data_IF_423284690064
#
_entry.id   IF_423284690064
#
_cell.length_a   1.000
_cell.length_b   1.000
_cell.length_c   1.000
_cell.angle_alpha   90.00
_cell.angle_beta   90.00
_cell.angle_gamma   90.00
#
_symmetry.space_group_name_H-M   'P 1'
#
loop_
_entity.id
_entity.type
_entity.pdbx_description
1 polymer ?
#
# COMPACT_ATOMS: atom_id res chain seq x y z
N UNK A 1 -3.84 19.93 -2.43
CA UNK A 1 -2.60 19.26 -3.59
C UNK A 1 -3.60 19.46 -4.60
N UNK A 2 -2.68 19.27 -5.58
CA UNK A 2 -3.27 19.45 -7.07
C UNK A 2 -4.06 18.14 -7.41
N UNK A 3 -5.16 18.36 -7.78
CA UNK A 3 -6.23 17.51 -8.62
C UNK A 3 -5.65 16.21 -9.63
N UNK A 4 -4.76 16.86 -10.32
CA UNK A 4 -4.52 16.29 -11.90
C UNK A 4 -3.18 15.63 -11.52
N UNK A 5 -2.41 15.88 -10.19
CA UNK A 5 -1.51 15.48 -10.08
C UNK A 5 -1.55 14.05 -9.06
N UNK A 6 -2.65 14.10 -7.95
CA UNK A 6 -3.56 12.74 -7.27
C UNK A 6 -4.07 11.92 -7.99
N UNK A 7 -4.55 12.42 -8.72
CA UNK A 7 -5.91 11.45 -9.99
C UNK A 7 -4.43 10.54 -10.84
N UNK A 8 -3.29 11.00 -11.21
CA UNK A 8 -2.23 10.67 -11.79
C UNK A 8 -1.35 9.19 -10.88
N UNK A 9 -1.13 10.19 -9.27
CA UNK A 9 -0.88 8.88 -8.80
C UNK A 9 -1.88 7.98 -8.53
N UNK A 10 -3.08 8.36 -8.36
CA UNK A 10 -3.51 7.19 -7.45
C UNK A 10 -4.16 6.31 -8.66
N UNK A 11 -4.35 6.17 -9.89
CA UNK A 11 -4.11 5.57 -10.92
C UNK A 11 -2.87 4.51 -11.33
N UNK A 12 -1.63 5.16 -11.25
CA UNK A 12 -0.52 4.15 -11.34
C UNK A 12 -0.78 3.51 -9.89
N UNK A 13 -0.99 4.24 -8.78
CA UNK A 13 -0.97 2.60 -7.00
C UNK A 13 -1.96 1.82 -7.72
N UNK A 14 -3.08 2.35 -8.49
CA UNK A 14 -4.06 1.24 -8.65
C UNK A 14 -4.28 0.00 -9.31
N UNK A 15 -3.51 0.34 -10.55
CA UNK A 15 -2.92 -0.35 -11.15
C UNK A 15 -1.75 -1.12 -10.51
N UNK A 16 -0.53 -0.43 -9.83
CA UNK A 16 0.23 -1.56 -9.52
C UNK A 16 -0.26 -2.52 -8.76
N UNK A 17 -1.16 -2.22 -7.44
CA UNK A 17 -2.16 -2.96 -6.85
C UNK A 17 -2.74 -4.05 -6.96
N UNK A 18 -3.18 -3.75 -8.30
CA UNK A 18 -4.34 -4.39 -9.39
C UNK A 18 -3.81 -5.98 -10.00
N UNK A 19 -2.43 -5.35 -10.99
CA UNK A 19 -1.94 -5.83 -12.19
C UNK A 19 -1.91 -7.67 -11.52
N UNK A 20 -2.60 -8.35 -12.57
CA UNK A 20 -2.59 -9.80 -12.91
C UNK A 20 -3.42 -11.04 -11.83
N UNK A 21 -3.79 -10.56 -11.37
CA UNK A 21 -4.78 -11.21 -9.80
C UNK A 21 -5.95 -10.77 -9.17
N UNK A 22 -5.82 -9.49 -8.98
CA UNK A 22 -6.78 -9.08 -8.31
C UNK A 22 -8.41 -8.40 -8.68
N UNK A 23 -8.53 -8.85 -10.26
CA UNK A 23 -9.87 -9.14 -10.41
C UNK A 23 -10.11 -10.19 -11.15
N UNK A 24 -9.79 -11.48 -10.61
CA UNK A 24 -10.57 -12.88 -11.78
C UNK A 24 -12.16 -12.26 -12.02
N UNK A 25 -11.96 -12.33 -12.94
CA UNK A 25 -13.92 -12.55 -13.49
C UNK A 25 -14.52 -14.41 -13.03
N UNK A 26 -15.43 -13.92 -12.50
CA UNK A 26 -16.29 -14.70 -12.33
C UNK A 26 -16.90 -15.71 -13.02
N UNK A 27 -16.82 -16.76 -13.05
CA UNK A 27 -17.11 -18.11 -14.40
C UNK A 27 -18.63 -16.88 -15.15
N UNK A 28 -19.22 -16.58 -14.29
CA UNK A 28 -20.21 -16.04 -14.99
C UNK A 28 -20.29 -14.75 -15.32
N UNK A 29 -19.76 -13.64 -14.93
CA UNK A 29 -19.67 -12.04 -15.18
C UNK A 29 -19.28 -11.64 -16.13
N UNK A 30 -20.46 -10.71 -16.48
CA UNK A 30 -19.76 -10.54 -17.94
C UNK A 30 -19.12 -8.89 -17.79
N UNK A 31 -18.52 -9.08 -19.06
CA UNK A 31 -17.47 -7.63 -19.39
C UNK A 31 -18.08 -6.53 -19.06
N UNK A 32 -19.25 -6.20 -18.84
CA UNK A 32 -19.58 -5.05 -18.30
C UNK A 32 -19.64 -5.12 -16.59
N UNK A 33 -20.12 -6.60 -16.15
CA UNK A 33 -20.30 -6.31 -14.85
C UNK A 33 -18.41 -6.55 -14.06
N UNK A 34 -17.68 -6.82 -15.10
CA UNK A 34 -16.39 -6.38 -14.81
C UNK A 34 -15.81 -5.45 -14.64
N UNK A 35 -15.99 -4.86 -15.64
CA UNK A 35 -15.97 -3.22 -15.58
C UNK A 35 -16.63 -2.49 -14.61
N UNK A 36 -17.53 -2.44 -14.34
CA UNK A 36 -17.92 -1.83 -13.19
C UNK A 36 -18.36 -2.13 -11.91
N UNK A 37 -17.48 -3.32 -11.32
CA UNK A 37 -17.00 -3.94 -10.21
C UNK A 37 -15.62 -2.88 -9.74
N UNK A 38 -14.87 -3.26 -11.29
CA UNK A 38 -13.54 -2.89 -10.99
C UNK A 38 -13.61 -0.91 -10.78
N UNK A 39 -14.62 -0.22 -11.23
CA UNK A 39 -14.60 1.50 -11.69
C UNK A 39 -14.89 1.78 -9.93
N UNK A 40 -15.92 0.87 -9.56
CA UNK A 40 -16.85 0.88 -7.98
C UNK A 40 -15.53 1.14 -7.15
N UNK A 41 -14.88 -0.15 -6.98
CA UNK A 41 -13.39 -0.40 -6.16
C UNK A 41 -12.84 1.13 -6.67
N UNK A 42 -12.53 1.26 -7.63
CA UNK A 42 -11.58 2.64 -8.18
C UNK A 42 -12.19 3.53 -7.43
N UNK A 43 -13.44 3.99 -7.43
CA UNK A 43 -13.78 5.24 -7.23
C UNK A 43 -14.15 5.47 -5.94
N UNK A 44 -14.60 4.73 -5.47
CA UNK A 44 -14.81 4.35 -3.40
C UNK A 44 -13.31 4.84 -2.86
N UNK A 45 -12.41 3.73 -3.21
CA UNK A 45 -10.81 3.93 -2.87
C UNK A 45 -10.20 5.36 -2.68
N UNK A 46 -10.58 6.10 -3.45
CA UNK A 46 -9.84 7.16 -4.67
C UNK A 46 -10.01 8.20 -3.03
N UNK A 47 -10.95 8.34 -2.84
CA UNK A 47 -11.69 9.55 -1.99
C UNK A 47 -11.01 9.31 -0.06
N UNK A 48 -10.84 7.81 0.52
CA UNK A 48 -10.16 7.07 1.36
C UNK A 48 -8.65 7.50 1.37
N UNK A 49 -7.74 7.39 0.12
CA UNK A 49 -6.74 7.40 -0.17
C UNK A 49 -6.18 9.08 0.04
N UNK A 50 -7.24 9.90 -0.52
CA UNK A 50 -7.02 11.07 -1.14
C UNK A 50 -6.70 11.65 0.26
N UNK A 51 -7.75 11.66 1.29
CA UNK A 51 -8.10 12.10 2.45
C UNK A 51 -6.78 11.58 3.15
N UNK A 52 -6.26 10.54 3.50
CA UNK A 52 -5.38 10.15 3.59
C UNK A 52 -4.05 10.92 3.44
N UNK A 53 -4.06 11.14 1.92
CA UNK A 53 -3.01 11.97 1.65
C UNK A 53 -2.72 13.31 2.05
N UNK A 54 -4.07 13.96 2.11
CA UNK A 54 -4.46 15.35 2.52
C UNK A 54 -4.11 15.47 4.26
N UNK A 55 -4.24 14.29 4.55
CA UNK A 55 -3.74 14.68 6.12
C UNK A 55 -2.42 14.55 6.40
N UNK A 56 -1.64 13.61 5.74
CA UNK A 56 0.01 13.63 5.15
C UNK A 56 0.55 14.82 5.66
N UNK A 57 -0.47 15.67 4.00
CA UNK A 57 0.74 16.71 3.63
C UNK A 57 0.47 18.19 5.09
N UNK A 58 -0.98 17.97 5.57
CA UNK A 58 -1.52 18.90 6.35
C UNK A 58 -0.84 18.87 8.07
N UNK A 59 0.70 17.21 7.75
CA UNK A 59 1.06 17.42 9.22
C UNK A 59 0.17 16.13 10.76
N UNK A 60 -0.75 16.19 9.87
CA UNK A 60 -1.71 15.53 10.95
C UNK A 60 -1.95 13.83 11.06
N UNK A 61 -0.56 13.40 10.90
CA UNK A 61 -0.11 12.29 11.05
C UNK A 61 -0.96 10.99 11.49
N UNK A 62 -2.05 10.60 10.17
CA UNK A 62 -3.05 9.57 9.88
C UNK A 62 -2.18 8.30 9.87
N UNK A 63 -3.20 7.83 10.85
CA UNK A 63 -2.41 5.98 10.71
C UNK A 63 -3.17 5.53 9.76
N UNK A 64 -2.08 5.11 9.02
CA UNK A 64 -1.88 4.15 7.51
C UNK A 64 -2.77 2.92 7.77
N UNK A 65 -3.15 2.59 8.60
CA UNK A 65 -4.71 1.12 8.88
C UNK A 65 -5.67 1.59 8.72
N UNK A 66 -5.76 2.66 8.92
CA UNK A 66 -7.14 3.49 8.64
C UNK A 66 -7.86 3.54 7.21
N UNK A 67 -7.54 4.43 6.08
CA UNK A 67 -7.72 4.05 4.75
C UNK A 67 -7.71 2.35 4.35
N UNK A 68 -6.88 1.82 4.96
CA UNK A 68 -7.41 0.14 4.62
C UNK A 68 -7.98 -0.29 4.65
N UNK A 69 -8.52 -0.03 5.81
CA UNK A 69 -9.89 -1.02 6.36
C UNK A 69 -11.14 -0.58 5.99
N UNK A 70 -11.11 0.84 5.96
CA UNK A 70 -12.04 1.55 5.36
C UNK A 70 -12.84 1.00 3.75
N UNK A 71 -11.62 1.16 3.51
CA UNK A 71 -11.77 0.50 1.80
C UNK A 71 -12.05 -0.93 1.55
N UNK A 72 -11.48 -2.12 2.60
CA UNK A 72 -12.31 -3.38 2.88
C UNK A 72 -13.41 -3.33 3.12
N UNK A 73 -14.13 -2.72 4.35
CA UNK A 73 -15.19 -2.64 4.66
C UNK A 73 -16.07 -1.80 3.82
N UNK A 74 -15.79 -0.99 2.83
CA UNK A 74 -16.63 -0.35 1.85
C UNK A 74 -16.63 -1.07 0.65
N UNK A 75 -15.21 -1.80 0.08
CA UNK A 75 -15.22 -2.51 -1.19
C UNK A 75 -15.77 -3.66 -1.24
N UNK A 76 -16.18 -4.28 -0.19
CA UNK A 76 -16.10 -5.94 0.05
C UNK A 76 -16.40 -6.50 -1.19
N UNK A 77 -15.12 -7.16 -1.65
CA UNK A 77 -14.99 -7.97 -3.09
C UNK A 77 -14.00 -9.49 -2.81
N UNK A 78 -14.68 -10.47 -3.10
CA UNK A 78 -13.75 -12.00 -3.40
C UNK A 78 -12.01 -11.41 -3.59
N UNK A 79 -12.21 -10.84 -4.45
CA UNK A 79 -10.60 -10.19 -5.41
C UNK A 79 -9.90 -9.33 -4.72
N UNK A 80 -10.34 -8.57 -4.65
CA UNK A 80 -9.73 -6.69 -4.25
C UNK A 80 -9.93 -7.25 -2.55
N UNK A 81 -8.59 -8.21 -2.11
CA UNK A 81 -8.17 -8.36 -0.63
C UNK A 81 -7.60 -7.10 -0.46
N UNK A 82 -7.30 -7.24 1.58
CA UNK A 82 -6.89 -6.99 2.23
C UNK A 82 -5.12 -6.09 1.33
N UNK A 83 -4.66 -7.21 1.20
CA UNK A 83 -3.38 -7.45 0.07
C UNK A 83 -3.69 -5.75 -1.13
N UNK A 84 -4.18 -5.99 -1.74
CA UNK A 84 -4.49 -5.22 -2.49
C UNK A 84 -4.72 -3.40 -2.13
N UNK A 85 -5.42 -3.94 -1.16
CA UNK A 85 -6.10 -2.38 -0.18
C UNK A 85 -4.36 -1.65 0.15
N UNK A 86 -4.17 -2.42 1.10
CA UNK A 86 -2.61 -1.75 1.51
C UNK A 86 -1.76 -0.97 0.49
N UNK A 87 -1.84 -2.33 -0.53
CA UNK A 87 -0.85 -1.80 -1.74
C UNK A 87 -1.43 -0.62 -2.43
N UNK A 88 -2.32 -0.10 -2.70
CA UNK A 88 -3.37 0.52 -3.09
C UNK A 88 -2.67 1.86 -2.01
N UNK A 89 -3.38 2.22 -0.96
CA UNK A 89 -2.87 3.28 -0.01
C UNK A 89 -1.56 3.18 0.10
N UNK A 90 -0.39 2.39 0.53
CA UNK A 90 1.13 2.37 0.56
C UNK A 90 1.64 3.04 -1.07
N UNK A 91 1.31 2.30 -2.17
CA UNK A 91 1.89 3.20 -3.04
C UNK A 91 1.19 4.13 -3.78
N UNK A 92 0.06 5.05 -3.38
CA UNK A 92 -0.33 6.18 -3.68
C UNK A 92 0.41 7.07 -2.43
N UNK A 93 0.67 6.80 -1.15
CA UNK A 93 1.55 7.19 -0.65
C UNK A 93 3.33 7.76 -0.78
N UNK A 94 3.84 6.39 -1.29
CA UNK A 94 4.95 6.54 -2.01
C UNK A 94 5.51 7.39 -3.20
N UNK A 95 4.27 7.50 -3.85
CA UNK A 95 4.41 8.19 -5.58
C UNK A 95 4.11 9.85 -4.91
N UNK A 96 3.24 10.26 -4.23
CA UNK A 96 3.58 11.03 -3.62
C UNK A 96 4.66 11.57 -2.79
N UNK A 97 4.99 11.09 -2.10
CA UNK A 97 6.36 11.11 -1.09
C UNK A 97 7.65 11.43 -2.29
N UNK A 98 7.74 11.09 -3.32
CA UNK A 98 8.97 11.08 -4.34
C UNK A 98 8.89 12.94 -4.52
N UNK A 99 7.71 13.30 -4.49
CA UNK A 99 7.50 15.08 -4.91
C UNK A 99 7.96 16.10 -3.71
N UNK A 100 8.29 15.25 -2.65
CA UNK A 100 8.79 15.59 -1.41
C UNK A 100 10.24 15.51 -1.32
N UNK A 101 10.81 15.00 -1.94
CA UNK A 101 12.42 14.47 -1.50
C UNK A 101 13.08 15.20 -1.31
N UNK A 102 13.50 16.17 -2.63
CA UNK A 102 14.36 17.31 -2.31
C UNK A 102 13.84 18.02 -1.21
N UNK A 103 12.90 18.07 -0.03
CA UNK A 103 12.72 19.17 0.67
C UNK A 103 12.38 18.15 2.32
N UNK A 104 13.60 18.29 3.27
CA UNK A 104 13.74 17.50 4.43
C UNK A 104 12.20 17.69 4.97
N UNK A 105 11.36 19.08 5.41
CA UNK A 105 10.63 19.48 6.22
C UNK A 105 9.19 18.68 6.00
N UNK A 106 8.93 18.58 4.31
CA UNK A 106 7.90 17.92 3.40
C UNK A 106 8.28 16.23 3.77
N UNK A 107 9.17 16.12 3.30
CA UNK A 107 10.09 14.38 3.64
C UNK A 107 9.34 13.79 4.95
N UNK A 108 9.93 14.91 6.10
CA UNK A 108 9.62 14.29 7.35
C UNK A 108 8.22 13.79 7.52
N UNK A 109 6.50 14.57 6.71
CA UNK A 109 5.36 14.45 7.07
C UNK A 109 5.37 12.90 6.62
N UNK A 110 5.47 12.24 5.88
CA UNK A 110 5.45 10.73 5.45
C UNK A 110 6.33 9.85 6.77
N UNK A 111 6.74 10.23 7.71
CA UNK A 111 7.71 9.57 8.30
C UNK A 111 7.03 8.03 9.34
N UNK A 112 5.58 7.98 9.23
CA UNK A 112 4.51 7.32 9.98
C UNK A 112 3.43 6.64 8.49
N UNK A 113 3.95 6.86 7.74
CA UNK A 113 3.92 5.82 6.24
C UNK A 113 4.32 4.32 6.36
N UNK A 114 3.50 3.43 5.91
CA UNK A 114 4.23 2.23 5.95
C UNK A 114 4.94 2.12 4.50
N UNK A 115 5.77 0.81 4.43
CA UNK A 115 6.37 0.20 3.15
C UNK A 115 4.90 -0.49 2.24
N UNK A 116 4.94 -0.48 1.11
CA UNK A 116 3.85 -1.66 0.57
C UNK A 116 4.50 -2.80 0.81
N UNK A 117 3.92 -3.56 1.21
CA UNK A 117 4.20 -4.79 1.51
C UNK A 117 3.49 -5.97 0.06
N UNK A 118 4.88 -6.28 -0.28
CA UNK A 118 4.53 -6.87 -1.90
C UNK A 118 6.09 -7.92 -2.04
N UNK A 119 5.77 -9.24 -3.08
CA UNK A 119 6.97 -9.67 -3.05
C UNK A 119 8.18 -9.47 -2.30
N UNK A 120 8.38 -8.22 -3.05
CA UNK A 120 9.98 -7.94 -3.69
C UNK A 120 10.24 -7.61 -1.81
N UNK A 121 9.87 -6.92 -1.51
CA UNK A 121 9.73 -6.01 0.03
C UNK A 121 9.63 -7.29 1.51
N UNK A 122 8.68 -8.10 1.15
CA UNK A 122 8.59 -9.97 1.66
C UNK A 122 10.07 -10.30 1.72
N UNK A 123 10.44 -10.78 0.53
CA UNK A 123 11.60 -11.55 0.13
C UNK A 123 13.40 -10.64 1.13
N UNK A 124 13.02 -9.14 0.78
CA UNK A 124 13.84 -8.52 1.51
C UNK A 124 13.59 -8.64 3.01
N UNK A 125 12.87 -8.54 3.87
CA UNK A 125 12.49 -8.70 5.13
C UNK A 125 12.69 -10.36 5.27
N UNK A 126 12.49 -11.52 4.75
CA UNK A 126 12.85 -12.78 5.12
C UNK A 126 14.42 -12.98 4.86
N UNK A 127 14.69 -11.93 4.12
CA UNK A 127 15.90 -11.91 3.76
C UNK A 127 17.09 -11.80 5.11
N UNK A 128 16.22 -10.39 5.95
CA UNK A 128 17.24 -9.68 7.06
C UNK A 128 17.11 -10.33 8.19
N UNK A 129 15.62 -10.74 8.58
CA UNK A 129 14.65 -11.19 9.63
C UNK A 129 14.22 -12.77 9.35
N UNK A 130 15.14 -13.99 9.10
CA UNK A 130 14.89 -15.23 9.51
C UNK A 130 13.27 -15.74 10.18
N UNK A 131 12.68 -14.94 11.82
CA UNK A 131 12.11 -15.18 11.96
C UNK A 131 10.79 -15.07 11.40
N UNK A 132 10.48 -14.04 10.28
CA UNK A 132 9.61 -13.30 9.80
C UNK A 132 8.75 -14.36 8.58
N UNK A 133 7.77 -14.93 8.98
CA UNK A 133 6.85 -16.17 7.98
C UNK A 133 6.02 -15.88 7.26
N UNK A 134 6.24 -15.76 6.24
CA UNK A 134 5.07 -15.25 5.46
C UNK A 134 4.52 -16.37 4.76
N UNK A 135 3.43 -17.53 5.06
CA UNK A 135 2.80 -18.68 5.09
C UNK A 135 1.67 -18.48 3.64
N UNK A 136 1.04 -17.25 3.13
CA UNK A 136 0.10 -16.81 2.48
C UNK A 136 0.69 -15.11 1.48
N UNK A 137 0.26 -15.34 0.32
CA UNK A 137 0.23 -14.79 -1.00
C UNK A 137 -0.18 -13.09 -0.62
N UNK A 138 0.75 -11.86 -0.06
CA UNK A 138 0.20 -10.58 0.02
C UNK A 138 -1.21 -10.59 -0.32
N UNK A 139 -1.41 -10.71 -1.80
CA UNK A 139 -2.78 -10.08 -2.56
C UNK A 139 -3.80 -11.01 -2.23
N UNK A 140 -3.42 -12.18 -0.99
CA UNK A 140 -4.56 -13.35 -0.65
C UNK A 140 -4.40 -12.89 0.72
N UNK A 141 -4.37 -11.73 1.18
CA UNK A 141 -3.97 -11.49 2.82
C UNK A 141 -5.90 -10.78 3.08
N UNK A 142 -6.63 -11.41 4.13
CA UNK A 142 -7.89 -10.66 4.00
C UNK A 142 -7.84 -10.02 5.64
N UNK A 143 -8.38 -9.02 6.16
CA UNK A 143 -9.04 -8.89 6.99
C UNK A 143 -9.73 -9.88 8.08
N UNK A 144 -9.04 -9.81 9.18
CA UNK A 144 -9.50 -11.05 10.35
C UNK A 144 -10.51 -10.11 11.02
N UNK A 145 -12.30 -10.74 11.38
CA UNK A 145 -13.24 -10.07 12.32
C UNK A 145 -12.84 -8.57 12.10
N UNK A 146 -12.54 -7.73 10.68
CA UNK A 146 -11.99 -6.34 10.44
C UNK A 146 -11.00 -5.80 11.66
N UNK A 147 -10.10 -6.59 11.31
CA UNK A 147 -8.51 -6.09 11.97
C UNK A 147 -7.80 -6.71 11.30
N UNK A 148 -6.89 -5.53 11.19
CA UNK A 148 -5.79 -5.36 10.66
C UNK A 148 -4.54 -6.95 10.52
N UNK A 149 -4.14 -7.60 9.92
CA UNK A 149 -3.64 -9.11 9.57
C UNK A 149 -2.22 -9.10 10.57
N UNK A 150 -1.99 -9.57 11.79
CA UNK A 150 -1.27 -9.76 12.09
C UNK A 150 0.24 -9.96 11.97
N UNK A 151 0.19 -10.72 10.49
CA UNK A 151 1.26 -11.01 9.96
C UNK A 151 1.76 -9.49 9.02
N UNK A 152 0.42 -8.72 8.38
CA UNK A 152 1.06 -7.00 7.99
C UNK A 152 1.65 -6.25 8.66
N UNK A 153 1.04 -6.63 10.43
CA UNK A 153 1.56 -5.70 11.53
C UNK A 153 3.38 -6.01 12.17
N UNK A 154 3.56 -7.45 12.19
CA UNK A 154 4.74 -7.97 11.82
C UNK A 154 5.61 -7.78 10.53
N UNK A 155 5.55 -7.55 9.60
CA UNK A 155 6.01 -6.68 8.09
C UNK A 155 6.46 -5.46 8.39
N UNK A 156 5.52 -4.46 8.86
CA UNK A 156 5.85 -3.03 9.24
C UNK A 156 6.83 -2.91 10.40
N UNK A 157 6.42 -3.67 11.26
CA UNK A 157 7.46 -3.73 12.12
C UNK A 157 8.83 -4.07 12.03
N UNK A 158 8.86 -5.43 11.29
CA UNK A 158 10.61 -5.52 10.95
C UNK A 158 10.76 -4.39 9.73
N UNK A 159 10.59 -4.18 8.91
CA UNK A 159 10.76 -3.07 7.87
C UNK A 159 11.25 -1.90 8.92
N UNK A 160 10.67 -1.20 9.96
CA UNK A 160 10.70 -0.20 10.73
C UNK A 160 12.13 -0.38 11.49
N UNK A 161 12.19 -1.79 11.98
CA UNK A 161 13.70 -2.25 12.86
C UNK A 161 14.90 -2.62 11.54
N UNK A 162 14.49 -2.56 10.09
CA UNK A 162 15.32 -2.25 8.97
C UNK A 162 15.92 -1.41 9.05
N UNK A 163 15.23 -0.19 8.99
CA UNK A 163 15.44 1.02 8.47
C UNK A 163 16.05 1.94 9.84
N UNK A 164 15.32 1.17 11.10
CA UNK A 164 16.79 2.15 12.18
C UNK A 164 17.62 1.45 12.34
N UNK A 165 18.22 0.21 11.50
CA UNK A 165 19.54 -0.24 11.19
C UNK A 165 20.45 0.44 9.93
N UNK A 166 19.73 1.09 9.01
CA UNK A 166 20.45 1.73 7.94
C UNK A 166 21.55 2.30 8.34
N UNK A 167 22.83 2.90 7.92
CA UNK A 167 23.78 3.97 7.92
C UNK A 167 23.08 5.35 7.87
N UNK A 168 22.47 5.38 7.28
CA UNK A 168 21.29 6.54 7.23
C UNK A 168 20.48 6.62 7.60
N UNK A 169 19.31 6.72 8.54
CA UNK A 169 17.90 6.56 9.07
C UNK A 169 17.16 7.03 7.72
N UNK A 170 16.32 5.93 7.45
CA UNK A 170 14.99 6.61 6.81
C UNK A 170 13.78 5.85 7.21
N UNK A 171 12.64 5.90 6.08
CA UNK A 171 11.40 5.90 6.68
C UNK A 171 10.64 4.55 5.71
N UNK A 172 9.84 4.29 6.57
CA UNK A 172 9.30 2.46 6.38
C UNK A 172 8.88 2.91 4.61
N UNK A 173 8.54 3.65 4.18
CA UNK A 173 7.97 4.17 2.84
C UNK A 173 9.34 4.28 1.95
N UNK A 174 10.30 4.79 2.67
CA UNK A 174 11.75 5.37 1.66
C UNK A 174 12.29 3.50 1.41
N UNK A 175 12.36 2.90 2.49
CA UNK A 175 12.98 1.70 2.30
C UNK A 175 12.65 1.10 1.04
N UNK A 176 11.82 0.96 0.90
CA UNK A 176 10.97 0.43 -0.58
C UNK A 176 11.69 0.90 -1.98
N UNK A 177 12.91 2.31 -1.69
CA UNK A 177 13.19 2.82 -3.21
C UNK A 177 14.57 2.08 -3.06
N UNK A 178 14.90 1.67 -2.10
CA UNK A 178 16.43 1.19 -1.74
C UNK A 178 16.25 -0.30 -2.61
N UNK A 179 15.62 -1.21 -2.67
CA UNK A 179 15.14 -2.22 -3.08
C UNK A 179 13.98 -2.84 -4.36
N UNK A 180 13.77 -1.63 -5.06
CA UNK A 180 12.72 -1.14 -6.28
C UNK A 180 13.08 -1.58 -7.85
N UNK A 181 14.62 -1.55 -8.00
CA UNK A 181 15.01 -1.66 -8.89
C UNK A 181 15.85 -3.55 -8.73
N UNK A 182 16.08 -3.72 -7.63
CA UNK A 182 16.77 -5.09 -7.21
C UNK A 182 16.77 -5.74 -8.22
N UNK A 183 17.20 -6.46 -8.91
CA UNK A 183 17.31 -7.90 -10.24
C UNK A 183 16.78 -9.26 -9.45
N UNK A 184 16.70 -9.20 -8.57
CA UNK A 184 16.32 -10.31 -7.64
C UNK A 184 14.79 -10.31 -7.24
N UNK A 185 13.83 -9.68 -8.01
CA UNK A 185 12.57 -10.16 -7.70
C UNK A 185 12.06 -11.06 -8.68
#
# INVERSE_FOLDING_TARGET
MDKKLFSFVYNMAFRDATLRNAFKRNQEERDIEFHKRKDRIKLYAEDYVKNYIVQIYADQYPDPYEPIKNICAKCKDDHFTFGNAQKLVNMSAKYMFLSTYGDIEKRKKFKNCHCPMDTIMINVVKRNDKSFKCSIGWSKMELSENDIPVLYKDFQAKVKALCDKEKEPCFPIEYDYLYWDSEEA
#
